data_IF_106494306871
#
_entry.id   IF_106494306871
#
_cell.length_a   1.000
_cell.length_b   1.000
_cell.length_c   1.000
_cell.angle_alpha   90.00
_cell.angle_beta   90.00
_cell.angle_gamma   90.00
#
_symmetry.space_group_name_H-M   'P 1'
#
loop_
_entity.id
_entity.type
_entity.pdbx_description
1 polymer ?
#
# COMPACT_ATOMS: atom_id res chain seq x y z
N UNK A 1 -8.64 4.00 2.11
CA UNK A 1 -8.52 3.41 0.37
C UNK A 1 -7.96 2.19 0.68
N UNK A 2 -8.21 1.06 -0.38
CA UNK A 2 -8.54 -0.19 -0.83
C UNK A 2 -7.04 -0.58 -0.83
N UNK A 3 -6.71 -1.57 -0.59
CA UNK A 3 -5.22 -2.39 -1.08
C UNK A 3 -5.08 -2.38 -2.71
N UNK A 4 -6.08 -3.09 -3.11
CA UNK A 4 -6.05 -2.98 -4.37
C UNK A 4 -5.99 -1.75 -4.90
N UNK A 5 -6.72 -0.74 -4.73
CA UNK A 5 -6.99 0.50 -5.50
C UNK A 5 -5.31 1.19 -5.31
N UNK A 6 -5.28 1.16 -4.08
CA UNK A 6 -3.90 2.25 -4.17
C UNK A 6 -3.24 0.84 -5.03
N UNK A 7 -2.55 -0.50 -4.92
CA UNK A 7 -1.67 -0.39 -6.14
C UNK A 7 -2.03 -0.65 -7.78
N UNK A 8 -3.33 -0.24 -8.28
CA UNK A 8 -3.46 0.20 -9.18
C UNK A 8 -2.62 1.61 -9.48
N UNK A 9 -2.83 2.42 -8.21
CA UNK A 9 -2.62 3.63 -8.48
C UNK A 9 -1.29 3.78 -9.05
N UNK A 10 -1.16 2.91 -8.20
CA UNK A 10 0.80 3.55 -8.02
C UNK A 10 1.29 2.17 -9.52
N UNK A 11 0.37 1.25 -9.97
CA UNK A 11 0.63 0.38 -11.10
C UNK A 11 1.75 -0.54 -10.59
N UNK A 12 1.25 -1.24 -8.89
CA UNK A 12 2.07 -1.99 -8.46
C UNK A 12 1.15 -3.15 -8.21
N UNK A 13 1.75 -4.39 -7.81
CA UNK A 13 0.90 -5.39 -6.89
C UNK A 13 0.82 -5.08 -5.77
N UNK A 14 -0.68 -5.67 -5.14
CA UNK A 14 -0.92 -5.93 -4.31
C UNK A 14 0.54 -6.77 -3.03
N UNK A 15 0.70 -7.55 -3.68
CA UNK A 15 1.83 -8.24 -2.79
C UNK A 15 3.43 -7.11 -2.88
N UNK A 16 3.34 -6.58 -3.73
CA UNK A 16 4.41 -5.13 -3.38
C UNK A 16 4.12 -4.68 -1.81
N UNK A 17 3.07 -4.16 -1.99
CA UNK A 17 2.58 -3.57 -1.16
C UNK A 17 2.43 -4.06 0.12
N UNK A 18 1.88 -5.38 0.13
CA UNK A 18 1.64 -6.61 1.48
C UNK A 18 3.40 -6.57 1.86
N UNK A 19 4.67 -6.58 1.15
CA UNK A 19 5.69 -6.65 1.63
C UNK A 19 6.40 -5.53 1.78
N UNK A 20 5.97 -4.66 1.41
CA UNK A 20 6.77 -3.34 2.01
C UNK A 20 6.08 -3.34 3.61
N UNK A 21 5.14 -3.24 3.55
CA UNK A 21 4.54 -3.25 5.10
C UNK A 21 4.55 -4.09 5.98
N UNK A 22 4.79 -5.17 5.84
CA UNK A 22 5.53 -6.47 6.68
C UNK A 22 7.10 -6.12 6.87
N UNK A 23 7.69 -5.19 6.05
CA UNK A 23 9.31 -4.73 6.44
C UNK A 23 9.36 -3.62 7.88
N UNK A 24 7.70 -2.90 7.73
CA UNK A 24 7.41 -1.52 8.85
C UNK A 24 6.54 -2.23 10.18
N UNK A 25 6.75 -4.22 9.92
CA UNK A 25 5.89 -4.60 11.09
C UNK A 25 4.39 -4.89 11.02
N UNK A 26 3.79 -4.52 9.69
CA UNK A 26 2.17 -4.49 9.31
C UNK A 26 1.92 -5.51 8.66
N UNK A 27 1.03 -6.44 9.28
CA UNK A 27 0.40 -7.10 8.76
C UNK A 27 -0.98 -7.03 8.09
N UNK A 28 -0.73 -7.32 6.46
CA UNK A 28 -1.99 -6.79 6.40
C UNK A 28 -2.72 -7.96 5.09
N UNK A 29 -3.66 -8.40 5.10
CA UNK A 29 -4.39 -9.70 3.95
C UNK A 29 -3.90 -8.86 2.45
N UNK A 30 -3.66 -9.82 1.67
CA UNK A 30 -3.44 -9.65 0.10
C UNK A 30 -4.26 -9.17 -0.62
N UNK A 31 -5.55 -9.33 -0.37
CA UNK A 31 -7.32 -9.55 -0.83
C UNK A 31 -7.22 -7.92 -1.43
N UNK A 32 -7.75 -7.52 -2.82
CA UNK A 32 -7.72 -6.62 -3.14
C UNK A 32 -9.26 -5.71 -2.57
N UNK A 33 -9.63 -5.67 -1.68
CA UNK A 33 -10.38 -5.61 -0.38
C UNK A 33 -9.92 -4.95 0.78
N UNK A 34 -8.58 -5.21 0.90
CA UNK A 34 -8.26 -4.67 2.08
C UNK A 34 -8.48 -3.36 2.74
N UNK A 35 -8.92 -2.84 3.54
CA UNK A 35 -8.41 -1.39 3.62
C UNK A 35 -7.42 -1.23 4.38
N UNK A 36 -6.80 -0.30 3.62
CA UNK A 36 -5.49 0.47 4.35
C UNK A 36 -5.97 1.79 5.02
N UNK A 37 -4.97 2.14 6.34
CA UNK A 37 -5.50 3.09 6.95
C UNK A 37 -5.19 4.46 6.61
N UNK A 38 -4.58 5.70 6.77
CA UNK A 38 -4.74 6.84 5.94
C UNK A 38 -3.28 7.29 6.16
N UNK A 39 -2.95 6.63 7.50
CA UNK A 39 -1.50 6.58 7.88
C UNK A 39 -0.39 5.61 6.57
N UNK A 40 -0.86 4.43 6.52
CA UNK A 40 -0.09 3.16 5.96
C UNK A 40 -0.32 3.81 4.49
N UNK A 41 -1.52 4.87 4.17
CA UNK A 41 -1.36 4.99 2.40
C UNK A 41 -0.17 6.34 2.00
N UNK A 42 -0.09 7.21 3.29
CA UNK A 42 0.73 8.14 3.03
C UNK A 42 2.33 7.32 3.19
N UNK A 43 2.21 6.23 3.93
CA UNK A 43 4.25 5.87 3.79
C UNK A 43 3.83 5.15 2.51
N UNK A 44 3.21 4.38 1.85
CA UNK A 44 3.19 3.58 0.71
C UNK A 44 3.58 4.94 -0.35
N UNK A 45 2.79 6.00 -0.69
CA UNK A 45 2.90 7.18 -1.33
C UNK A 45 4.15 7.56 -1.10
N UNK A 46 4.67 7.94 -0.06
CA UNK A 46 6.29 8.57 0.09
C UNK A 46 7.13 7.72 -0.45
N UNK A 47 7.06 6.91 -0.51
CA UNK A 47 7.95 5.28 -0.47
C UNK A 47 7.95 4.96 -1.60
N UNK A 48 7.38 4.95 -2.50
CA UNK A 48 7.19 4.14 -4.02
C UNK A 48 6.64 5.53 -4.93
N UNK A 49 6.38 6.62 -4.38
CA UNK A 49 5.75 7.70 -5.62
C UNK A 49 5.63 8.94 -4.65
N UNK A 50 6.84 9.59 -4.59
CA UNK A 50 7.02 10.55 -3.53
C UNK A 50 6.45 12.05 -3.96
N UNK A 51 6.39 12.02 -5.44
CA UNK A 51 5.67 13.20 -6.08
C UNK A 51 4.59 13.12 -6.31
N UNK A 52 3.73 12.39 -5.82
CA UNK A 52 2.11 12.38 -5.49
C UNK A 52 1.80 13.02 -4.20
N UNK A 53 2.69 12.90 -3.22
CA UNK A 53 2.45 13.89 -1.76
C UNK A 53 2.74 15.69 -1.87
#
# INVERSE_FOLDING_TARGET
>A
MRLGQLARKLALRTTDLVAFLNQHDITVDPGNNTRLEDSHVKMIIHHFAPELT
#
